data_IF_249125952738
#
_entry.id   IF_249125952738
#
_cell.length_a   1.000
_cell.length_b   1.000
_cell.length_c   1.000
_cell.angle_alpha   90.00
_cell.angle_beta   90.00
_cell.angle_gamma   90.00
#
_symmetry.space_group_name_H-M   'P 1'
#
loop_
_entity.id
_entity.type
_entity.pdbx_description
1 polymer ?
#
# COMPACT_ATOMS: atom_id res chain seq x y z
N UNK A 1 57.96 29.02 -34.42
CA UNK A 1 57.73 28.05 -33.24
C UNK A 1 56.60 28.47 -32.33
N UNK A 2 56.21 29.69 -32.19
CA UNK A 2 55.03 30.12 -31.59
C UNK A 2 53.31 30.05 -32.34
N UNK A 3 53.28 30.40 -33.46
CA UNK A 3 51.83 29.56 -33.82
C UNK A 3 51.00 28.35 -34.16
N UNK A 4 52.33 27.50 -33.81
CA UNK A 4 51.63 26.23 -33.95
C UNK A 4 50.86 25.84 -32.29
N UNK A 5 51.04 26.25 -31.50
CA UNK A 5 50.64 26.21 -30.17
C UNK A 5 49.17 26.84 -30.31
N UNK A 6 48.39 27.68 -30.90
CA UNK A 6 47.41 28.63 -30.93
C UNK A 6 46.30 27.38 -31.45
N UNK A 7 46.98 27.39 -32.83
CA UNK A 7 45.93 26.23 -33.49
C UNK A 7 45.59 24.85 -32.70
N UNK A 8 45.95 24.39 -31.65
CA UNK A 8 45.90 22.76 -30.64
C UNK A 8 45.05 23.45 -29.86
N UNK A 9 44.68 24.63 -29.48
CA UNK A 9 43.42 25.08 -28.33
C UNK A 9 42.21 25.61 -28.63
N UNK A 10 42.09 25.40 -30.14
CA UNK A 10 41.14 25.67 -30.82
C UNK A 10 40.24 24.57 -31.07
N UNK A 11 40.81 23.55 -31.19
CA UNK A 11 40.16 22.32 -31.12
C UNK A 11 39.50 21.33 -30.39
N UNK A 12 39.60 22.04 -28.68
CA UNK A 12 38.93 21.58 -27.86
C UNK A 12 37.68 21.87 -26.99
N UNK A 13 37.57 23.13 -27.80
CA UNK A 13 36.23 23.97 -27.74
C UNK A 13 34.79 23.14 -28.05
N UNK A 14 34.69 22.47 -29.64
CA UNK A 14 33.75 21.81 -30.10
C UNK A 14 33.29 20.72 -29.61
N UNK A 15 32.35 20.60 -29.17
CA UNK A 15 31.24 19.64 -29.03
C UNK A 15 30.83 19.41 -27.48
N UNK A 16 30.30 20.31 -27.35
CA UNK A 16 28.99 19.54 -26.13
C UNK A 16 28.01 20.78 -26.79
N UNK A 17 27.55 19.82 -27.50
CA UNK A 17 25.69 20.09 -28.48
C UNK A 17 25.21 19.15 -27.39
N UNK A 18 24.94 19.23 -26.23
CA UNK A 18 23.27 18.49 -25.37
C UNK A 18 22.17 18.45 -26.56
N UNK A 19 21.99 17.46 -27.40
CA UNK A 19 21.07 17.38 -28.17
C UNK A 19 19.86 16.93 -26.63
N UNK A 20 19.12 17.90 -26.95
CA UNK A 20 17.95 18.41 -26.18
C UNK A 20 17.36 17.13 -26.61
N UNK A 21 16.42 16.16 -25.64
CA UNK A 21 16.35 14.99 -26.40
C UNK A 21 14.92 15.34 -26.75
N UNK A 22 14.32 15.08 -27.71
CA UNK A 22 13.18 15.68 -28.41
C UNK A 22 11.89 14.79 -27.74
N UNK A 23 11.29 15.44 -27.30
CA UNK A 23 9.97 14.73 -26.31
C UNK A 23 9.84 13.83 -27.17
N UNK A 24 9.16 14.46 -28.32
CA UNK A 24 8.36 14.10 -29.41
C UNK A 24 8.00 12.68 -29.64
N UNK A 25 9.11 11.78 -29.63
CA UNK A 25 9.99 10.01 -29.95
C UNK A 25 9.31 9.61 -28.53
N UNK A 26 9.16 10.16 -27.66
CA UNK A 26 8.58 9.18 -26.50
C UNK A 26 7.49 8.31 -26.51
N UNK A 27 7.82 7.16 -26.95
CA UNK A 27 6.47 6.15 -26.32
C UNK A 27 6.33 5.39 -25.06
N UNK A 28 5.24 5.87 -24.26
CA UNK A 28 5.27 5.37 -22.95
C UNK A 28 4.09 4.16 -22.45
N UNK A 29 4.62 2.99 -22.40
CA UNK A 29 3.78 1.55 -22.14
C UNK A 29 3.57 1.44 -20.74
N UNK A 30 2.00 1.33 -20.39
CA UNK A 30 2.00 1.08 -19.29
C UNK A 30 1.20 -0.04 -19.06
N UNK A 31 2.04 -1.44 -18.83
CA UNK A 31 1.90 -2.15 -18.14
C UNK A 31 0.54 -3.23 -17.71
N UNK A 32 0.10 -2.39 -16.74
CA UNK A 32 -1.45 -3.02 -16.06
C UNK A 32 -2.02 -1.32 -15.84
N UNK A 33 -3.36 -1.56 -15.56
CA UNK A 33 -4.34 -0.76 -15.36
C UNK A 33 -4.12 0.24 -14.39
N UNK A 34 -4.47 1.62 -14.70
CA UNK A 34 -3.14 2.79 -13.79
C UNK A 34 -4.07 3.03 -12.87
N UNK A 35 -3.59 2.76 -11.10
CA UNK A 35 -4.16 3.23 -9.88
C UNK A 35 -4.48 5.14 -9.95
N UNK A 36 -3.21 5.36 -10.91
CA UNK A 36 -2.69 6.55 -10.96
C UNK A 36 -3.19 7.45 -11.69
N UNK A 37 -3.70 8.63 -12.15
CA UNK A 37 -3.87 9.63 -13.29
C UNK A 37 -2.61 9.34 -14.30
N UNK A 38 -3.05 8.93 -15.44
CA UNK A 38 -2.21 8.42 -16.22
C UNK A 38 -1.18 9.99 -16.73
N UNK A 39 -1.90 10.77 -16.85
CA UNK A 39 -1.27 12.24 -17.73
C UNK A 39 0.00 12.43 -16.58
N UNK A 40 -0.81 12.96 -15.32
CA UNK A 40 0.27 13.15 -14.46
C UNK A 40 1.23 12.15 -13.97
N UNK A 41 0.94 10.69 -13.81
CA UNK A 41 2.32 9.66 -14.12
C UNK A 41 3.17 9.95 -15.34
N UNK A 42 2.52 10.02 -16.66
CA UNK A 42 3.90 10.55 -17.83
C UNK A 42 4.56 11.95 -17.64
N UNK A 43 3.96 12.52 -16.71
CA UNK A 43 4.72 14.23 -16.80
C UNK A 43 5.46 14.02 -15.70
N UNK A 44 5.20 13.07 -14.54
CA UNK A 44 6.20 12.67 -13.90
C UNK A 44 7.36 11.91 -13.96
N UNK A 45 7.46 10.77 -14.94
CA UNK A 45 8.08 10.00 -15.33
C UNK A 45 9.01 11.08 -16.73
N UNK A 46 8.53 11.90 -17.44
CA UNK A 46 9.69 12.98 -18.23
C UNK A 46 10.38 13.30 -17.98
N UNK A 47 9.84 14.45 -16.17
CA UNK A 47 10.77 15.07 -15.57
C UNK A 47 11.75 14.65 -15.14
N UNK A 48 11.33 13.40 -14.42
CA UNK A 48 12.77 12.53 -14.51
C UNK A 48 13.26 12.01 -15.21
N UNK A 49 13.35 11.46 -16.59
CA UNK A 49 14.30 11.19 -17.23
C UNK A 49 15.08 12.37 -17.97
N UNK A 50 14.46 13.79 -17.76
CA UNK A 50 15.38 14.94 -18.14
C UNK A 50 16.11 15.08 -16.86
N UNK A 51 16.00 14.89 -15.33
CA UNK A 51 16.39 15.51 -14.38
C UNK A 51 17.43 14.42 -14.11
N UNK A 52 18.80 14.42 -14.92
CA UNK A 52 20.04 13.31 -14.59
C UNK A 52 20.35 13.59 -12.98
N UNK A 53 19.91 14.50 -12.38
CA UNK A 53 20.73 14.52 -10.83
C UNK A 53 19.99 14.02 -9.92
N UNK A 54 18.77 13.52 -9.65
CA UNK A 54 17.57 12.82 -8.62
C UNK A 54 16.90 11.89 -8.83
N UNK A 55 17.93 10.71 -9.41
CA UNK A 55 17.54 9.35 -9.83
C UNK A 55 16.98 8.84 -8.73
N UNK A 56 16.70 9.10 -7.01
CA UNK A 56 16.26 7.87 -6.40
C UNK A 56 14.69 8.80 -5.94
N UNK A 57 15.04 10.54 -5.23
CA UNK A 57 13.73 10.48 -4.74
C UNK A 57 12.53 10.90 -5.24
N UNK A 58 12.24 11.12 -6.33
CA UNK A 58 10.86 11.25 -7.35
C UNK A 58 10.34 9.91 -7.36
N UNK A 59 10.46 8.58 -7.04
CA UNK A 59 9.58 7.78 -7.22
C UNK A 59 9.45 7.07 -5.59
N UNK A 60 10.27 7.22 -5.26
CA UNK A 60 10.16 7.15 -3.47
C UNK A 60 8.71 6.86 -2.82
N UNK A 61 7.83 7.75 -3.15
CA UNK A 61 7.04 8.14 -2.48
C UNK A 61 5.47 8.59 -3.69
N UNK A 62 5.93 7.93 -4.70
CA UNK A 62 5.03 7.56 -6.61
C UNK A 62 4.12 6.47 -6.59
N UNK A 63 3.17 6.30 -6.60
CA UNK A 63 2.36 5.04 -7.50
C UNK A 63 3.90 4.49 -8.09
N UNK A 64 4.66 4.78 -8.98
CA UNK A 64 5.44 4.05 -9.86
C UNK A 64 6.26 3.49 -9.24
N UNK A 65 6.62 1.78 -9.48
CA UNK A 65 7.53 0.82 -8.62
C UNK A 65 8.53 1.00 -9.58
N UNK A 66 8.31 0.14 -10.71
CA UNK A 66 9.38 0.30 -11.77
C UNK A 66 9.48 1.06 -13.26
N UNK A 67 10.40 1.48 -13.49
CA UNK A 67 10.57 2.01 -15.04
C UNK A 67 12.03 1.37 -15.84
N UNK A 68 11.14 1.01 -17.08
CA UNK A 68 12.18 0.34 -17.59
C UNK A 68 12.51 1.23 -18.89
N UNK A 69 13.32 1.62 -19.21
CA UNK A 69 13.60 2.25 -20.60
C UNK A 69 14.34 1.40 -21.60
N UNK A 70 14.49 1.09 -22.63
CA UNK A 70 14.58 0.63 -23.73
C UNK A 70 14.56 1.33 -25.05
N UNK A 71 16.02 1.68 -25.36
CA UNK A 71 15.78 2.19 -26.93
C UNK A 71 15.84 1.53 -27.91
N UNK A 72 14.98 1.69 -28.68
CA UNK A 72 14.54 0.79 -30.28
C UNK A 72 16.37 0.93 -31.10
N UNK A 73 15.90 0.40 -32.32
CA UNK A 73 16.58 0.02 -33.33
C UNK A 73 16.85 1.59 -33.77
N UNK A 74 14.84 2.27 -34.35
CA UNK A 74 14.92 3.49 -34.73
C UNK A 74 15.16 4.29 -34.08
N UNK A 75 15.74 4.53 -32.88
CA UNK A 75 16.08 5.73 -32.00
C UNK A 75 14.65 5.92 -31.12
N UNK A 76 13.91 5.43 -31.22
CA UNK A 76 12.71 5.27 -30.70
C UNK A 76 13.08 5.28 -28.99
N UNK A 77 12.58 6.21 -27.93
CA UNK A 77 12.19 5.56 -26.56
C UNK A 77 11.36 4.84 -26.00
N UNK A 78 11.27 3.47 -25.91
CA UNK A 78 9.98 2.51 -25.02
C UNK A 78 10.22 3.00 -23.85
N UNK A 79 8.84 3.38 -22.97
CA UNK A 79 9.30 3.05 -21.29
C UNK A 79 8.05 2.13 -21.34
N UNK A 80 8.35 1.45 -20.26
CA UNK A 80 7.70 0.36 -19.87
C UNK A 80 7.43 0.97 -18.11
N UNK A 81 6.40 0.94 -17.44
CA UNK A 81 6.16 1.50 -16.18
C UNK A 81 5.01 0.58 -15.33
N UNK A 82 5.59 0.00 -14.27
CA UNK A 82 4.64 -0.84 -13.16
C UNK A 82 4.06 0.23 -12.81
N UNK A 83 2.82 -0.05 -11.62
CA UNK A 83 2.41 0.52 -10.52
C UNK A 83 2.64 -0.65 -8.81
N UNK A 84 2.80 0.23 -8.37
CA UNK A 84 2.80 -0.32 -6.88
C UNK A 84 1.55 -1.26 -6.99
N UNK A 85 1.22 -2.34 -6.25
CA UNK A 85 -0.12 -2.74 -5.69
C UNK A 85 -0.01 -2.76 -4.40
N UNK A 86 -0.95 -1.44 -4.22
CA UNK A 86 -1.61 -1.52 -2.72
C UNK A 86 -2.29 -2.67 -2.09
N UNK A 87 -2.08 -3.07 -1.09
CA UNK A 87 -2.69 -3.91 0.12
C UNK A 87 -3.75 -3.56 1.14
N UNK A 88 -3.01 -2.10 1.70
CA UNK A 88 -3.43 -1.40 2.68
C UNK A 88 -3.67 -0.16 2.53
N UNK A 89 -4.33 0.42 3.78
CA UNK A 89 -4.74 1.84 3.76
C UNK A 89 -4.12 2.14 4.84
N UNK A 90 -3.35 3.15 4.99
CA UNK A 90 -2.62 3.55 6.58
C UNK A 90 -3.04 5.26 6.66
N UNK A 91 -3.53 5.53 7.39
CA UNK A 91 -3.28 7.20 8.21
C UNK A 91 -2.56 8.22 6.65
N UNK A 92 -3.12 9.37 7.03
CA UNK A 92 -2.40 10.35 6.12
C UNK A 92 -2.17 10.08 4.43
N UNK A 93 -2.90 9.45 3.57
CA UNK A 93 -2.99 8.87 2.39
C UNK A 93 -2.03 7.81 2.19
N UNK A 94 -1.34 7.45 2.85
CA UNK A 94 0.00 6.01 3.10
C UNK A 94 -1.32 5.02 2.56
N UNK A 95 -0.18 4.04 1.56
CA UNK A 95 -0.56 2.59 1.59
C UNK A 95 1.05 2.10 2.08
N UNK A 96 0.05 0.30 2.02
CA UNK A 96 1.19 -0.80 2.02
C UNK A 96 0.90 -1.40 0.66
N UNK A 97 2.07 -1.55 0.48
CA UNK A 97 2.43 -2.79 -0.95
C UNK A 97 2.04 -3.97 -0.78
N UNK A 98 2.18 -4.64 -2.35
CA UNK A 98 2.55 -5.77 -2.23
C UNK A 98 3.62 -6.38 -1.53
N UNK A 99 4.99 -5.87 -1.49
CA UNK A 99 6.07 -5.67 -1.82
C UNK A 99 6.38 -5.19 0.19
N UNK A 100 5.14 -4.79 0.73
CA UNK A 100 5.48 -4.29 2.14
C UNK A 100 6.07 -3.14 2.11
N UNK A 101 6.24 -2.33 0.72
CA UNK A 101 6.47 -0.79 0.90
C UNK A 101 5.96 0.45 1.54
N UNK A 102 6.31 1.31 2.39
CA UNK A 102 4.87 2.16 2.78
C UNK A 102 5.48 3.38 1.40
N UNK A 103 4.29 4.15 0.91
CA UNK A 103 4.55 5.00 0.05
C UNK A 103 3.51 5.92 0.13
N UNK A 104 3.40 6.93 -0.19
CA UNK A 104 2.75 8.36 -0.25
C UNK A 104 2.36 9.03 -1.39
N UNK A 105 1.96 8.29 -2.05
CA UNK A 105 1.63 8.95 -3.71
C UNK A 105 0.92 9.93 -3.39
N UNK A 106 1.63 10.69 -4.56
CA UNK A 106 0.31 12.44 -4.29
C UNK A 106 -0.92 12.18 -5.24
N UNK A 107 -1.97 12.81 -4.50
CA UNK A 107 -3.35 12.19 -5.60
C UNK A 107 -3.88 11.12 -4.83
N UNK A 108 -3.85 10.68 -4.07
CA UNK A 108 -4.20 9.35 -3.03
C UNK A 108 -5.65 8.93 -3.91
N UNK A 109 -6.02 7.82 -4.51
CA UNK A 109 -7.37 6.85 -5.01
C UNK A 109 -8.02 6.51 -3.95
N UNK A 110 -8.82 7.67 -3.20
CA UNK A 110 -9.66 7.27 -2.24
C UNK A 110 -10.75 6.39 -2.63
N UNK A 111 -10.90 5.69 -3.87
CA UNK A 111 -11.41 5.20 -4.54
C UNK A 111 -11.53 3.62 -4.01
N UNK A 112 -10.39 2.98 -3.70
CA UNK A 112 -10.06 1.83 -3.38
C UNK A 112 -10.41 1.54 -2.17
N UNK A 113 -11.55 0.03 -2.30
CA UNK A 113 -11.71 -0.85 -1.06
C UNK A 113 -10.58 -1.38 -0.64
N UNK A 114 -9.25 -0.58 0.53
CA UNK A 114 -8.76 -1.88 1.10
C UNK A 114 -9.08 -1.79 2.16
N UNK A 115 -8.04 -2.49 2.84
CA UNK A 115 -7.81 -2.54 4.50
C UNK A 115 -7.30 -1.36 4.94
N UNK A 116 -8.10 -1.14 6.05
CA UNK A 116 -7.56 0.15 7.06
C UNK A 116 -6.98 -0.15 8.30
N UNK A 117 -5.39 0.07 8.13
CA UNK A 117 -4.44 0.17 9.13
C UNK A 117 -4.63 1.29 10.19
N UNK A 118 -4.57 1.23 11.53
CA UNK A 118 -4.25 2.27 12.24
C UNK A 118 -3.41 2.18 13.39
N UNK A 119 -2.84 3.03 12.65
CA UNK A 119 -1.45 2.49 14.63
C UNK A 119 -0.16 3.58 14.46
N UNK A 120 0.68 3.07 15.06
CA UNK A 120 2.40 3.79 14.87
C UNK A 120 2.72 3.32 14.33
N UNK A 121 3.32 4.34 13.75
CA UNK A 121 4.48 4.06 12.19
C UNK A 121 5.63 2.82 12.49
N UNK A 122 5.69 2.33 13.45
CA UNK A 122 6.68 1.11 13.67
C UNK A 122 5.63 -0.07 13.88
N UNK A 123 4.49 -0.20 14.25
CA UNK A 123 3.29 -1.24 14.18
C UNK A 123 2.89 -1.66 12.81
N UNK A 124 2.71 -0.71 12.09
CA UNK A 124 1.94 -1.52 10.43
C UNK A 124 2.31 -2.26 10.38
N UNK A 125 3.53 -2.76 9.81
CA UNK A 125 3.91 -4.31 9.25
C UNK A 125 3.50 -5.59 10.47
N UNK A 126 3.82 -5.37 11.53
CA UNK A 126 3.23 -6.24 12.72
C UNK A 126 1.34 -6.39 12.56
N UNK A 127 0.64 -4.99 12.88
CA UNK A 127 -0.67 -5.18 12.85
C UNK A 127 -1.36 -5.67 11.22
N UNK A 128 -0.75 -5.87 10.12
CA UNK A 128 -1.10 -6.13 8.72
C UNK A 128 -0.38 -7.88 9.01
N UNK A 129 0.31 -8.29 9.64
CA UNK A 129 0.54 -9.77 9.97
C UNK A 129 -0.53 -9.99 10.74
N UNK A 130 -0.94 -9.56 11.91
CA UNK A 130 -2.21 -9.73 12.80
C UNK A 130 -2.87 -9.56 11.69
N UNK A 131 -3.59 -8.78 10.63
CA UNK A 131 -4.79 -9.04 10.13
C UNK A 131 -4.71 -10.11 9.06
N UNK A 132 -3.51 -10.42 8.41
CA UNK A 132 -3.92 -12.26 7.54
C UNK A 132 -4.48 -13.17 8.45
N UNK A 133 -3.65 -13.25 9.80
CA UNK A 133 -3.94 -14.13 11.16
C UNK A 133 -5.31 -14.51 10.79
N UNK A 134 -5.88 -13.09 11.55
CA UNK A 134 -7.47 -12.64 11.73
C UNK A 134 -8.30 -13.38 10.64
N UNK A 135 -7.73 -12.38 9.00
CA UNK A 135 -9.08 -12.96 8.66
C UNK A 135 -8.91 -14.39 7.56
N UNK A 136 -7.63 -15.19 8.21
CA UNK A 136 -8.00 -16.28 7.67
C UNK A 136 -9.09 -17.18 8.56
N UNK A 137 -9.37 -16.77 9.71
CA UNK A 137 -10.22 -17.21 10.31
C UNK A 137 -11.67 -16.80 10.21
N UNK A 138 -11.65 -15.45 10.20
CA UNK A 138 -13.03 -14.67 9.49
C UNK A 138 -13.57 -15.69 7.81
N UNK A 139 -12.67 -15.68 7.26
CA UNK A 139 -12.65 -16.82 6.14
C UNK A 139 -13.76 -18.23 6.05
N UNK A 140 -13.84 -18.86 7.56
CA UNK A 140 -14.75 -19.75 8.08
C UNK A 140 -16.31 -19.39 7.83
N UNK A 141 -16.51 -18.12 8.38
CA UNK A 141 -17.68 -17.17 8.09
C UNK A 141 -17.74 -16.90 6.59
N UNK A 142 -16.68 -16.35 5.66
CA UNK A 142 -17.18 -15.65 4.81
C UNK A 142 -16.99 -13.99 4.92
N UNK A 143 -16.33 -13.84 5.88
CA UNK A 143 -16.40 -12.28 6.37
C UNK A 143 -15.38 -12.11 6.16
N UNK A 144 -15.39 -10.42 5.30
CA UNK A 144 -13.66 -9.68 5.35
C UNK A 144 -13.62 -8.65 6.13
N UNK A 145 -12.22 -8.83 6.63
CA UNK A 145 -11.86 -7.66 7.64
C UNK A 145 -12.32 -6.06 6.67
N UNK A 146 -12.27 -5.27 7.20
CA UNK A 146 -12.46 -3.65 6.86
C UNK A 146 -11.34 -2.92 7.54
N UNK A 147 -11.12 -2.80 8.83
CA UNK A 147 -10.34 -2.23 9.72
C UNK A 147 -9.51 -3.15 10.51
N UNK A 148 -8.25 -2.81 11.46
CA UNK A 148 -7.50 -3.09 12.59
C UNK A 148 -7.05 -1.83 12.75
N UNK A 149 -7.35 -1.75 13.94
CA UNK A 149 -6.64 -0.29 15.13
C UNK A 149 -6.00 -0.83 16.37
N UNK A 150 -4.64 -0.03 16.59
CA UNK A 150 -3.86 -0.86 17.91
C UNK A 150 -4.78 1.03 18.09
N UNK A 151 -5.24 0.40 19.62
CA UNK A 151 -5.67 1.64 20.66
C UNK A 151 -5.02 1.55 21.44
N UNK A 152 -4.80 3.23 22.04
CA UNK A 152 -4.07 3.43 23.39
C UNK A 152 -3.65 2.87 24.76
N UNK A 153 -4.84 1.95 24.81
CA UNK A 153 -4.76 0.92 25.96
C UNK A 153 -4.12 -0.22 25.48
N UNK A 154 -3.43 -0.65 24.92
CA UNK A 154 -2.36 -1.68 24.28
C UNK A 154 -3.39 -3.02 23.74
N UNK A 155 -4.28 -2.80 23.33
CA UNK A 155 -5.31 -3.82 22.90
C UNK A 155 -5.52 -3.17 21.31
N UNK A 156 -6.02 -4.06 20.29
CA UNK A 156 -6.51 -4.34 19.10
C UNK A 156 -7.61 -4.17 19.33
N UNK A 157 -8.31 -3.28 17.84
CA UNK A 157 -9.62 -3.46 17.53
C UNK A 157 -9.34 -3.84 16.13
N UNK A 158 -10.50 -4.76 15.76
CA UNK A 158 -10.96 -5.41 14.59
C UNK A 158 -12.48 -4.70 14.02
N UNK A 159 -12.72 -4.49 12.85
CA UNK A 159 -14.01 -4.65 12.05
C UNK A 159 -13.97 -5.34 10.88
N UNK A 160 -15.04 -5.92 11.01
CA UNK A 160 -15.65 -6.59 9.26
C UNK A 160 -16.24 -5.99 8.61
N UNK A 161 -16.84 -6.92 7.62
CA UNK A 161 -18.16 -6.14 6.58
C UNK A 161 -19.26 -6.69 6.89
N UNK A 162 -19.64 -7.12 8.19
CA UNK A 162 -20.50 -7.24 9.08
C UNK A 162 -21.12 -5.98 10.07
N UNK A 163 -19.69 -5.67 10.39
CA UNK A 163 -19.97 -4.55 11.00
C UNK A 163 -19.68 -5.31 12.42
N UNK A 164 -19.08 -6.29 12.63
CA UNK A 164 -19.24 -6.69 14.14
C UNK A 164 -17.20 -6.12 14.71
N UNK A 165 -17.72 -6.01 15.58
CA UNK A 165 -16.18 -5.64 16.52
C UNK A 165 -15.20 -6.63 17.77
N UNK A 166 -13.94 -6.74 16.70
CA UNK A 166 -12.93 -7.94 17.31
C UNK A 166 -12.20 -7.09 18.47
N UNK A 167 -12.28 -7.59 19.76
CA UNK A 167 -11.11 -6.86 20.85
C UNK A 167 -10.16 -7.98 21.19
N UNK A 168 -9.06 -7.52 21.15
CA UNK A 168 -7.95 -8.62 21.25
C UNK A 168 -6.83 -7.80 22.39
N UNK A 169 -6.15 -8.18 23.46
CA UNK A 169 -4.96 -7.83 24.20
C UNK A 169 -3.88 -8.00 22.72
N UNK A 170 -3.10 -6.98 22.72
CA UNK A 170 -2.30 -6.86 21.97
C UNK A 170 -0.56 -8.06 22.52
N UNK A 171 -0.65 -8.84 23.89
CA UNK A 171 0.34 -9.66 24.16
C UNK A 171 -0.63 -10.67 23.84
N UNK A 172 -1.41 -10.95 24.09
CA UNK A 172 -1.94 -12.44 23.83
C UNK A 172 -3.16 -13.04 22.49
N UNK A 173 -2.42 -11.82 21.37
CA UNK A 173 -3.42 -12.09 20.32
C UNK A 173 -3.45 -13.41 19.95
N UNK A 174 -1.98 -13.89 19.67
CA UNK A 174 -2.78 -15.46 18.76
C UNK A 174 -3.71 -16.07 19.74
N UNK A 175 -3.48 -16.86 20.33
CA UNK A 175 -4.10 -17.46 21.84
C UNK A 175 -5.12 -16.98 21.65
N UNK A 176 -5.78 -15.90 21.27
CA UNK A 176 -7.07 -15.56 21.39
C UNK A 176 -7.82 -15.87 20.34
N UNK A 177 -6.97 -15.32 18.77
CA UNK A 177 -7.61 -16.38 17.36
C UNK A 177 -7.85 -17.14 17.73
N UNK A 178 -7.06 -18.20 18.16
CA UNK A 178 -7.41 -19.71 18.25
C UNK A 178 -8.72 -20.07 19.20
N UNK A 179 -9.62 -19.01 20.22
CA UNK A 179 -10.68 -19.30 20.88
C UNK A 179 -11.51 -18.45 20.11
N UNK A 180 -11.23 -17.77 19.24
CA UNK A 180 -12.31 -17.08 18.25
C UNK A 180 -12.66 -17.75 17.26
N UNK A 181 -11.29 -19.10 17.05
CA UNK A 181 -11.54 -20.18 15.62
C UNK A 181 -12.32 -21.22 16.25
N UNK A 182 -12.59 -21.14 17.52
CA UNK A 182 -13.29 -22.55 17.67
C UNK A 182 -14.65 -22.45 18.77
N UNK A 183 -15.05 -20.34 18.53
CA UNK A 183 -16.39 -19.57 18.59
C UNK A 183 -17.30 -19.92 17.61
N UNK A 184 -16.46 -19.59 16.47
CA UNK A 184 -16.82 -19.76 14.65
C UNK A 184 -17.09 -20.79 14.28
N UNK A 185 -16.32 -21.53 14.78
CA UNK A 185 -16.58 -23.28 14.31
C UNK A 185 -17.90 -24.11 15.58
N UNK A 186 -17.71 -23.19 16.54
CA UNK A 186 -19.15 -23.78 17.32
C UNK A 186 -20.32 -23.12 17.05
N UNK A 187 -20.51 -21.84 16.31
CA UNK A 187 -21.62 -21.10 15.88
C UNK A 187 -21.89 -21.67 14.80
N UNK A 188 -20.84 -22.23 13.89
CA UNK A 188 -21.54 -22.79 12.55
C UNK A 188 -21.60 -24.49 12.32
N UNK A 189 -21.52 -24.76 13.69
CA UNK A 189 -22.11 -26.76 13.87
C UNK A 189 -22.95 -26.21 14.42
N UNK A 190 -23.60 -25.22 15.52
CA UNK A 190 -24.98 -25.10 16.21
C UNK A 190 -25.97 -24.69 15.32
N UNK A 191 -25.71 -23.70 14.36
CA UNK A 191 -26.78 -22.70 14.13
C UNK A 191 -27.35 -22.06 14.58
N UNK A 192 -26.98 -21.46 15.45
CA UNK A 192 -27.09 -20.56 16.19
C UNK A 192 -26.45 -19.10 15.21
N UNK A 193 -27.49 -18.34 15.03
CA UNK A 193 -27.35 -16.78 14.22
C UNK A 193 -27.32 -15.91 15.56
N UNK A 194 -26.78 -15.91 16.15
CA UNK A 194 -26.76 -14.49 17.15
C UNK A 194 -26.34 -13.13 16.30
N UNK A 195 -27.34 -12.04 16.65
CA UNK A 195 -26.90 -10.73 16.44
C UNK A 195 -25.87 -9.85 16.63
N UNK A 196 -24.47 -10.64 16.76
CA UNK A 196 -23.46 -10.34 17.63
C UNK A 196 -22.88 -8.82 16.60
N UNK A 197 -22.74 -7.88 17.65
CA UNK A 197 -22.03 -6.47 17.63
C UNK A 197 -20.50 -6.47 17.28
N UNK A 198 -20.51 -7.12 18.79
CA UNK A 198 -18.93 -7.51 19.20
C UNK A 198 -18.58 -8.68 19.89
N UNK A 199 -17.32 -8.94 20.00
CA UNK A 199 -16.58 -10.27 20.16
C UNK A 199 -15.22 -9.37 20.87
N UNK A 200 -15.00 -9.46 22.67
CA UNK A 200 -14.40 -9.17 23.24
C UNK A 200 -14.09 -10.54 23.64
N UNK A 201 -12.19 -10.73 23.28
CA UNK A 201 -11.30 -11.70 23.35
C UNK A 201 -10.11 -11.47 24.73
N UNK A 202 -10.39 -10.19 25.36
CA UNK A 202 -9.40 -9.25 26.35
C UNK A 202 -9.10 -10.11 27.44
N UNK A 203 -10.13 -10.88 27.96
CA UNK A 203 -10.78 -11.65 28.62
C UNK A 203 -9.93 -13.56 29.24
N UNK A 204 -9.30 -13.30 30.10
CA UNK A 204 -8.10 -14.75 30.14
C UNK A 204 -8.82 -15.69 29.94
N UNK A 205 -10.32 -16.06 30.56
CA UNK A 205 -10.98 -17.47 30.67
C UNK A 205 -12.36 -17.18 29.79
N UNK A 206 -12.84 -16.24 29.10
CA UNK A 206 -13.99 -15.71 28.76
C UNK A 206 -14.30 -15.34 27.19
N UNK A 207 -15.50 -15.28 27.02
CA UNK A 207 -15.09 -14.36 25.75
C UNK A 207 -16.84 -13.39 26.43
N UNK A 208 -16.79 -12.18 25.87
CA UNK A 208 -17.91 -11.37 25.69
C UNK A 208 -18.36 -11.29 24.49
N UNK A 209 -19.83 -11.67 24.34
CA UNK A 209 -20.53 -11.15 23.57
C UNK A 209 -21.60 -9.57 23.68
N UNK A 210 -21.44 -9.19 22.34
CA UNK A 210 -22.30 -7.79 22.68
C UNK A 210 -23.71 -7.96 21.47
N UNK A 211 -25.07 -8.13 21.59
CA UNK A 211 -25.71 -7.94 20.84
C UNK A 211 -26.44 -6.99 20.06
N UNK A 212 -26.80 -6.75 19.72
CA UNK A 212 -27.51 -5.25 18.73
C UNK A 212 -28.64 -4.97 19.19
N UNK A 213 -29.27 -5.55 20.10
CA UNK A 213 -30.67 -5.54 20.84
C UNK A 213 -30.26 -5.20 22.22
N UNK A 214 -29.25 -4.59 22.73
CA UNK A 214 -28.74 -4.10 24.20
C UNK A 214 -29.09 -3.14 24.22
N UNK A 215 -29.09 -2.11 23.45
CA UNK A 215 -29.35 -0.71 23.43
C UNK A 215 -30.96 -0.16 23.19
N UNK A 216 -31.46 -0.52 22.77
CA UNK A 216 -32.84 0.02 23.33
C UNK A 216 -33.53 -0.17 24.67
N UNK A 217 -32.72 -0.66 25.55
CA UNK A 217 -33.56 -0.81 26.78
C UNK A 217 -32.67 -0.17 27.78
N UNK A 218 -32.19 1.61 27.73
CA UNK A 218 -31.86 2.29 28.35
C UNK A 218 -32.80 3.75 27.72
#
# INVERSE_FOLDING_TARGET
MRYLLIIFFALLVSCSSQKEANTDSINIKISKEIISNFDQTKHQIISHLQNKNNKSEIFSNSWVSVIKATKTFDEELHIEVKEHQPIAFLDRGRFITQEGKIITPAGGNKSLKLLSIIGRDNEHLALLDSTFLLQDILNLKGNSLISIEHKWSDFIEAVDNENVIYRFNKKDFRVQLERLEELILFELNSGINDDIRYIDLRYKNAIALGNKNMEKSI
#
